data_IF_177039801773
#
_entry.id   IF_177039801773
#
_cell.length_a   1.000
_cell.length_b   1.000
_cell.length_c   1.000
_cell.angle_alpha   90.00
_cell.angle_beta   90.00
_cell.angle_gamma   90.00
#
_symmetry.space_group_name_H-M   'P 1'
#
loop_
_entity.id
_entity.type
_entity.pdbx_description
1 polymer ?
#
# COMPACT_ATOMS: atom_id res chain seq x y z
N UNK A 1 -11.66 -0.68 11.97
CA UNK A 1 -11.67 -2.15 11.89
C UNK A 1 -12.98 -2.11 13.51
N UNK A 2 -13.60 -3.01 13.10
CA UNK A 2 -14.58 -3.81 13.84
C UNK A 2 -13.68 -4.68 14.47
N UNK A 3 -13.30 -5.35 15.25
CA UNK A 3 -12.64 -6.76 15.66
C UNK A 3 -13.22 -7.01 16.23
N UNK A 4 -14.41 -6.72 16.36
CA UNK A 4 -15.84 -7.59 16.94
C UNK A 4 -16.76 -8.23 15.88
N UNK A 5 -16.16 -8.23 14.32
CA UNK A 5 -17.22 -8.83 13.16
C UNK A 5 -17.18 -10.52 13.35
N UNK A 6 -17.69 -11.02 12.98
CA UNK A 6 -18.13 -12.40 12.54
C UNK A 6 -17.92 -12.71 11.09
N UNK A 7 -17.48 -11.70 10.53
CA UNK A 7 -17.48 -11.78 9.11
C UNK A 7 -16.26 -10.77 8.32
N UNK A 8 -15.49 -10.93 7.66
CA UNK A 8 -14.57 -10.40 7.34
C UNK A 8 -15.61 -9.10 6.09
N UNK A 9 -16.37 -9.47 5.78
CA UNK A 9 -17.67 -7.95 5.05
C UNK A 9 -17.57 -7.01 6.18
N UNK A 10 -17.63 -7.28 7.05
CA UNK A 10 -17.56 -6.85 8.20
C UNK A 10 -17.13 -5.79 8.87
N UNK A 11 -15.70 -6.39 8.94
CA UNK A 11 -14.79 -6.04 9.32
C UNK A 11 -14.05 -4.53 8.97
N UNK A 12 -14.55 -3.80 8.31
CA UNK A 12 -14.61 -2.63 7.79
C UNK A 12 -16.19 -1.79 7.68
N UNK A 13 -16.33 -0.54 8.16
CA UNK A 13 -17.77 0.05 8.38
C UNK A 13 -17.44 0.92 7.01
N UNK A 14 -17.46 0.17 5.75
CA UNK A 14 -17.55 1.35 4.90
C UNK A 14 -18.17 3.07 4.91
N UNK A 15 -19.32 3.30 5.84
CA UNK A 15 -19.99 4.04 6.19
C UNK A 15 -18.96 5.51 7.04
N UNK A 16 -18.35 4.59 7.60
CA UNK A 16 -17.02 5.43 9.16
C UNK A 16 -16.16 5.39 7.69
N UNK A 17 -15.08 4.60 6.79
CA UNK A 17 -14.02 4.97 6.67
C UNK A 17 -14.19 5.68 4.95
N UNK A 18 -15.61 6.18 4.95
CA UNK A 18 -15.15 7.07 3.43
C UNK A 18 -15.21 6.31 2.34
N UNK A 19 -16.36 6.66 1.21
CA UNK A 19 -16.12 5.84 0.09
C UNK A 19 -15.16 6.50 -0.79
N UNK A 20 -13.97 6.03 -1.22
CA UNK A 20 -13.06 6.74 -2.21
C UNK A 20 -13.08 5.76 -3.56
N UNK A 21 -13.06 7.13 -4.39
CA UNK A 21 -12.82 5.98 -5.65
C UNK A 21 -11.29 5.52 -6.05
N UNK A 22 -11.12 4.44 -6.57
CA UNK A 22 -9.68 4.14 -6.97
C UNK A 22 -9.07 5.18 -7.90
N UNK A 23 -7.79 5.24 -7.56
CA UNK A 23 -6.92 6.31 -8.31
C UNK A 23 -7.06 5.41 -9.69
N UNK A 24 -7.14 4.01 -9.95
CA UNK A 24 -7.16 4.53 -11.87
C UNK A 24 -8.84 4.65 -12.66
N UNK A 25 -9.48 4.96 -11.32
CA UNK A 25 -10.77 5.58 -12.36
C UNK A 25 -11.40 7.16 -12.10
N UNK A 26 -10.27 7.63 -11.18
CA UNK A 26 -10.54 9.15 -10.90
C UNK A 26 -10.83 9.80 -11.92
N UNK A 27 -10.48 9.93 -13.34
CA UNK A 27 -10.14 10.31 -14.63
C UNK A 27 -11.24 9.92 -15.57
N UNK A 28 -11.92 8.75 -15.15
CA UNK A 28 -12.90 8.54 -15.31
C UNK A 28 -14.84 8.61 -15.56
N UNK A 29 -15.56 9.20 -16.74
CA UNK A 29 -16.85 8.98 -15.87
C UNK A 29 -17.63 7.80 -16.07
N UNK A 30 -18.40 7.52 -15.29
CA UNK A 30 -19.27 6.92 -14.90
C UNK A 30 -19.86 5.96 -15.95
N UNK A 31 -20.23 6.82 -16.88
CA UNK A 31 -20.11 6.20 -18.47
C UNK A 31 -19.95 5.81 -19.38
N UNK A 32 -18.45 6.12 -18.85
CA UNK A 32 -17.39 5.27 -19.74
C UNK A 32 -17.55 3.68 -19.28
N UNK A 33 -17.32 3.85 -17.79
CA UNK A 33 -17.59 2.32 -16.85
C UNK A 33 -18.06 1.58 -17.01
N UNK A 34 -19.81 2.06 -17.48
CA UNK A 34 -20.59 1.46 -17.56
C UNK A 34 -20.79 0.53 -18.89
N UNK A 35 -19.98 1.64 -20.11
CA UNK A 35 -19.59 1.01 -21.40
C UNK A 35 -18.56 0.01 -21.78
N UNK A 36 -17.42 -0.22 -20.50
CA UNK A 36 -16.64 -0.84 -20.45
C UNK A 36 -17.11 -2.57 -19.89
N UNK A 37 -17.53 -2.25 -18.84
CA UNK A 37 -18.16 -3.70 -17.70
C UNK A 37 -18.93 -4.23 -19.18
N UNK A 38 -19.68 -3.56 -20.30
CA UNK A 38 -20.78 -4.07 -20.92
C UNK A 38 -20.44 -4.76 -21.71
N UNK A 39 -19.23 -3.80 -22.51
CA UNK A 39 -18.46 -4.54 -23.78
C UNK A 39 -17.33 -5.31 -23.17
N UNK A 40 -17.60 -6.10 -22.10
CA UNK A 40 -15.82 -6.52 -21.33
C UNK A 40 -15.04 -6.43 -21.89
N UNK A 41 -14.38 -5.20 -22.16
CA UNK A 41 -13.93 -4.47 -22.98
C UNK A 41 -12.21 -4.37 -21.86
N UNK A 42 -11.22 -5.72 -21.97
CA UNK A 42 -10.44 -5.08 -21.26
C UNK A 42 -9.10 -4.42 -22.18
N UNK A 43 -9.56 -2.87 -21.35
CA UNK A 43 -8.29 -2.17 -21.81
C UNK A 43 -6.81 -2.12 -21.01
N UNK A 44 -5.92 -2.38 -21.68
CA UNK A 44 -4.37 -2.16 -21.30
C UNK A 44 -4.65 -0.67 -20.78
N UNK A 45 -4.97 -1.31 -18.71
CA UNK A 45 -4.53 0.12 -17.92
C UNK A 45 -3.48 0.36 -18.30
N UNK A 46 -2.85 1.63 -17.62
CA UNK A 46 -1.20 2.04 -17.67
C UNK A 46 -0.90 0.87 -16.47
N UNK A 47 0.22 0.45 -16.35
CA UNK A 47 0.76 0.02 -15.38
C UNK A 47 1.75 0.44 -14.47
N UNK A 48 0.20 0.36 -13.51
CA UNK A 48 0.69 1.16 -12.27
C UNK A 48 1.82 0.06 -11.37
N UNK A 49 2.52 0.98 -10.97
CA UNK A 49 3.96 0.09 -9.87
C UNK A 49 3.47 -0.28 -8.92
N UNK A 50 2.84 -1.50 -8.79
CA UNK A 50 2.37 -1.99 -7.92
C UNK A 50 2.91 -3.15 -6.82
N UNK A 51 4.15 -3.53 -7.62
CA UNK A 51 5.40 -4.31 -7.37
C UNK A 51 6.75 -3.17 -7.39
N UNK A 52 6.50 -1.70 -6.44
CA UNK A 52 8.00 -1.57 -6.16
C UNK A 52 8.62 -1.55 -5.13
N UNK A 53 10.18 -1.58 -5.05
CA UNK A 53 10.63 -1.71 -3.77
C UNK A 53 10.78 -1.33 -2.85
N UNK A 54 9.46 -0.23 -2.77
CA UNK A 54 8.65 0.25 -1.50
C UNK A 54 7.67 -0.48 -0.75
N UNK A 55 7.05 -1.22 -1.73
CA UNK A 55 6.15 -2.16 -1.18
C UNK A 55 6.86 -3.27 -0.56
N UNK A 56 8.20 -4.01 -0.99
CA UNK A 56 8.33 -5.22 -0.76
C UNK A 56 9.23 -4.80 0.80
N UNK A 57 9.82 -3.32 0.80
CA UNK A 57 10.83 -3.66 1.63
C UNK A 57 9.64 -2.74 2.95
N UNK A 58 8.48 -2.50 2.70
CA UNK A 58 7.31 -2.56 3.86
C UNK A 58 7.17 -3.55 4.30
N UNK A 59 6.62 -4.92 3.71
CA UNK A 59 6.14 -5.93 3.52
C UNK A 59 7.22 -6.97 4.45
N UNK A 60 8.74 -6.45 4.32
CA UNK A 60 9.56 -7.19 4.91
C UNK A 60 9.73 -6.77 6.45
N UNK A 61 9.75 -5.28 6.41
CA UNK A 61 9.85 -4.86 7.75
C UNK A 61 8.41 -4.82 8.82
N UNK A 62 7.52 -5.31 8.10
CA UNK A 62 6.17 -5.81 8.99
C UNK A 62 6.41 -7.25 9.41
N UNK A 63 7.25 -7.64 8.68
CA UNK A 63 8.04 -9.38 8.89
C UNK A 63 8.85 -9.15 10.26
N UNK A 64 9.90 -8.39 10.15
CA UNK A 64 10.88 -8.23 11.16
C UNK A 64 10.36 -7.67 12.04
N UNK A 65 9.56 -6.69 12.40
CA UNK A 65 8.53 -6.40 13.39
C UNK A 65 7.39 -7.51 14.45
N UNK A 66 6.99 -8.15 13.54
CA UNK A 66 6.40 -9.38 13.69
C UNK A 66 6.99 -10.35 14.48
N UNK A 67 8.29 -11.06 13.97
CA UNK A 67 8.92 -11.59 14.12
C UNK A 67 9.90 -10.76 15.99
N UNK A 68 10.13 -9.97 15.66
CA UNK A 68 11.25 -9.49 16.78
C UNK A 68 10.48 -8.97 18.40
N UNK A 69 8.98 -8.12 17.91
CA UNK A 69 8.59 -7.08 19.45
C UNK A 69 7.28 -7.52 19.17
N UNK A 70 6.59 -7.85 20.37
CA UNK A 70 5.30 -7.89 20.37
C UNK A 70 4.64 -6.26 21.69
N UNK A 71 3.68 -6.04 20.88
CA UNK A 71 2.86 -4.79 21.63
C UNK A 71 2.78 -3.91 20.72
N UNK A 72 1.80 -2.88 20.84
CA UNK A 72 1.46 -1.76 20.06
C UNK A 72 3.13 -0.53 20.18
N UNK A 73 3.11 0.28 21.54
CA UNK A 73 4.29 1.13 21.62
C UNK A 73 5.50 0.62 20.77
N UNK A 74 5.79 -0.85 21.73
CA UNK A 74 7.12 -1.57 20.75
C UNK A 74 7.35 -1.64 19.15
N UNK A 75 6.14 -1.99 18.65
CA UNK A 75 6.06 -1.97 17.35
C UNK A 75 6.33 -1.01 16.45
N UNK A 76 5.70 0.41 17.06
CA UNK A 76 5.62 1.66 16.74
C UNK A 76 7.09 1.99 16.51
N UNK A 77 8.17 1.91 18.24
CA UNK A 77 8.83 2.40 18.18
C UNK A 77 10.41 1.37 17.43
N UNK A 78 10.11 0.05 17.04
CA UNK A 78 11.08 -0.40 16.24
C UNK A 78 10.60 0.41 14.55
N UNK A 79 9.90 -0.10 14.00
CA UNK A 79 9.67 0.53 12.82
C UNK A 79 10.03 2.25 13.03
N UNK A 80 9.73 2.61 13.33
CA UNK A 80 10.19 4.71 13.58
C UNK A 80 11.61 4.32 13.33
N UNK A 81 12.48 3.79 14.55
CA UNK A 81 13.93 3.63 14.43
C UNK A 81 14.42 2.93 13.25
N UNK A 82 14.06 1.78 12.69
CA UNK A 82 14.37 1.09 11.38
C UNK A 82 14.22 2.67 9.82
N UNK A 83 13.23 2.99 10.63
CA UNK A 83 12.72 3.96 9.10
C UNK A 83 13.71 4.61 9.29
N UNK A 84 13.97 5.69 10.39
CA UNK A 84 15.23 6.93 11.07
C UNK A 84 16.60 6.16 10.55
N UNK A 85 17.07 4.81 10.81
CA UNK A 85 18.31 4.17 10.47
C UNK A 85 18.42 4.36 8.77
N UNK A 86 17.34 3.79 8.33
CA UNK A 86 17.02 3.50 6.74
C UNK A 86 17.76 5.04 6.07
N UNK A 87 16.52 5.90 6.53
CA UNK A 87 16.86 7.54 6.08
C UNK A 87 18.32 8.07 5.86
N UNK A 88 19.05 7.71 6.89
CA UNK A 88 20.81 7.43 7.67
C UNK A 88 21.73 7.49 6.26
N UNK A 89 20.41 6.44 5.43
CA UNK A 89 21.72 5.77 4.16
C UNK A 89 21.58 6.60 3.09
N UNK A 90 22.62 6.66 2.71
CA UNK A 90 22.13 7.57 1.13
C UNK A 90 21.75 6.94 0.03
N UNK A 91 20.45 7.64 -0.36
CA UNK A 91 19.89 7.74 -1.24
C UNK A 91 20.67 7.97 -2.73
N UNK A 92 20.40 6.68 -3.11
CA UNK A 92 20.98 6.77 -4.63
C UNK A 92 20.34 6.26 -5.89
N UNK A 93 19.90 7.12 -6.67
CA UNK A 93 18.68 7.08 -8.18
C UNK A 93 19.31 6.24 -9.20
N UNK A 94 20.88 6.01 -8.94
CA UNK A 94 21.57 5.56 -10.12
C UNK A 94 22.81 4.54 -10.10
N UNK A 95 23.26 3.34 -10.37
CA UNK A 95 24.42 2.70 -9.81
C UNK A 95 25.57 3.95 -10.14
N UNK A 96 25.62 4.87 -10.89
CA UNK A 96 26.72 5.38 -11.17
C UNK A 96 26.76 7.04 -9.69
N UNK A 97 26.04 6.89 -9.59
CA UNK A 97 26.29 7.68 -8.27
C UNK A 97 26.49 7.49 -6.94
N UNK A 98 26.81 5.96 -6.96
CA UNK A 98 27.18 5.08 -6.13
C UNK A 98 29.31 5.10 -6.43
N UNK A 99 29.61 6.16 -6.01
CA UNK A 99 30.72 6.06 -6.02
C UNK A 99 31.61 5.83 -4.66
N UNK A 100 32.49 4.72 -5.17
CA UNK A 100 33.43 4.23 -3.88
C UNK A 100 34.68 4.47 -3.98
#
# INVERSE_FOLDING_TARGET
MDFKANDYFALINFQRVGRFEPPLLINLQFKEIKTMVKVRKTEEWSKYPCYTQAVETCIRLESEVSESVYGEEKRHGFISNRIQSRSLIKHYNTKKDYNL
#
